data_IF_178765799938
#
_entry.id   IF_178765799938
#
_cell.length_a   1.000
_cell.length_b   1.000
_cell.length_c   1.000
_cell.angle_alpha   90.00
_cell.angle_beta   90.00
_cell.angle_gamma   90.00
#
_symmetry.space_group_name_H-M   'P 1'
#
loop_
_entity.id
_entity.type
_entity.pdbx_description
1 polymer ?
#
# COMPACT_ATOMS: atom_id res chain seq x y z
N UNK A 1 6.92 26.21 1.09
CA UNK A 1 7.99 25.03 1.35
C UNK A 1 7.42 24.29 2.19
N UNK A 2 7.63 23.32 1.96
CA UNK A 2 6.85 22.53 3.52
C UNK A 2 8.07 22.02 3.93
N UNK A 3 8.21 21.94 5.46
CA UNK A 3 9.13 21.45 6.46
C UNK A 3 9.05 20.11 5.72
N UNK A 4 10.63 19.69 5.86
CA UNK A 4 10.79 18.26 5.46
C UNK A 4 10.07 17.23 5.94
N UNK A 5 10.24 17.23 7.51
CA UNK A 5 8.79 16.14 8.29
C UNK A 5 7.29 15.88 7.89
N UNK A 6 7.23 17.33 7.29
CA UNK A 6 5.92 17.29 6.58
C UNK A 6 5.34 16.62 5.15
N UNK A 7 6.75 16.95 4.50
CA UNK A 7 6.99 15.72 3.50
C UNK A 7 6.90 14.33 3.76
N UNK A 8 7.60 13.89 4.63
CA UNK A 8 7.70 12.31 5.08
C UNK A 8 6.47 12.25 5.32
N UNK A 9 6.09 12.38 5.91
CA UNK A 9 4.52 12.13 6.77
C UNK A 9 3.59 12.24 5.30
N UNK A 10 3.88 13.24 4.55
CA UNK A 10 2.76 13.07 3.01
C UNK A 10 2.97 12.03 2.11
N UNK A 11 4.70 11.48 2.30
CA UNK A 11 4.98 10.58 1.06
C UNK A 11 4.39 9.45 1.80
N UNK A 12 4.72 8.95 3.44
CA UNK A 12 3.90 7.57 3.64
C UNK A 12 3.08 7.42 3.83
N UNK A 13 2.05 8.60 3.78
CA UNK A 13 0.06 8.91 3.95
C UNK A 13 0.19 7.98 2.09
N UNK A 14 0.82 8.49 1.34
CA UNK A 14 0.57 8.33 -0.51
C UNK A 14 1.13 6.75 -0.39
N UNK A 15 2.26 6.46 0.24
CA UNK A 15 2.31 4.82 0.22
C UNK A 15 1.49 3.87 0.79
N UNK A 16 1.13 4.65 1.88
CA UNK A 16 -0.47 3.77 2.48
C UNK A 16 -1.67 3.45 1.80
N UNK A 17 -1.80 4.61 1.27
CA UNK A 17 -3.17 4.67 0.23
C UNK A 17 -2.74 3.52 -0.98
N UNK A 18 -1.44 3.72 -1.98
CA UNK A 18 -1.29 2.76 -2.79
C UNK A 18 -1.63 1.78 -2.06
N UNK A 19 -0.90 0.92 -0.99
CA UNK A 19 -0.90 -0.28 -0.23
C UNK A 19 -2.17 -1.07 -0.28
N UNK A 20 -3.06 0.00 0.72
CA UNK A 20 -4.96 -0.46 0.10
C UNK A 20 -5.00 -0.82 -0.84
N UNK A 21 -4.99 0.51 -2.32
CA UNK A 21 -5.42 0.25 -3.25
C UNK A 21 -5.19 -1.46 -3.62
N UNK A 22 -3.64 -1.75 -3.55
CA UNK A 22 -3.03 -2.72 -4.01
C UNK A 22 -4.47 -4.25 -3.59
N UNK A 23 -4.44 -3.95 -2.29
CA UNK A 23 -5.05 -5.24 -1.27
C UNK A 23 -6.47 -5.04 -2.07
N UNK A 24 -7.02 -3.63 -1.79
CA UNK A 24 -8.89 -4.25 -2.42
C UNK A 24 -8.70 -4.37 -4.34
N UNK A 25 -7.88 -4.04 -4.64
CA UNK A 25 -7.72 -4.48 -6.53
C UNK A 25 -7.46 -6.17 -6.58
N UNK A 26 -6.67 -6.20 -5.23
CA UNK A 26 -6.34 -7.91 -5.44
C UNK A 26 -7.70 -8.60 -4.61
N UNK A 27 -8.36 -8.17 -3.81
CA UNK A 27 -9.30 -9.19 -3.71
C UNK A 27 -10.50 -8.99 -4.13
N UNK A 28 -10.98 -7.81 -5.61
CA UNK A 28 -12.14 -7.86 -6.20
C UNK A 28 -11.97 -8.53 -7.42
N UNK A 29 -10.48 -8.61 -7.90
CA UNK A 29 -10.57 -8.36 -9.90
C UNK A 29 -9.89 -9.94 -9.98
N UNK A 30 -9.15 -10.81 -8.87
CA UNK A 30 -9.13 -11.95 -8.98
C UNK A 30 -7.57 -12.11 -8.00
N UNK A 31 -7.32 -13.44 -7.40
CA UNK A 31 -6.32 -14.04 -6.68
C UNK A 31 -4.53 -13.02 -7.07
N UNK A 32 -4.25 -12.15 -7.27
CA UNK A 32 -3.16 -11.25 -8.04
C UNK A 32 -2.07 -11.74 -6.89
N UNK A 33 -2.58 -11.63 -5.61
CA UNK A 33 -1.62 -11.64 -4.28
C UNK A 33 -2.18 -13.03 -3.17
N UNK A 34 -1.51 -13.78 -3.38
CA UNK A 34 -1.32 -15.08 -2.31
C UNK A 34 -1.72 -14.39 -0.70
N UNK A 35 -1.98 -15.19 0.00
CA UNK A 35 -2.05 -14.97 1.68
C UNK A 35 -0.56 -14.27 1.84
N UNK A 36 0.77 -15.21 1.42
CA UNK A 36 1.55 -14.60 2.34
C UNK A 36 2.41 -13.19 1.37
N UNK A 37 1.37 -13.19 0.31
CA UNK A 37 1.96 -11.52 -0.55
C UNK A 37 1.55 -10.61 0.41
N UNK A 38 -0.16 -10.98 0.52
CA UNK A 38 -0.96 -10.07 1.35
C UNK A 38 -1.08 -9.87 3.16
N UNK A 39 0.32 -11.16 3.47
CA UNK A 39 0.73 -10.83 4.69
C UNK A 39 2.05 -9.97 4.70
N UNK A 40 2.91 -9.77 3.64
CA UNK A 40 3.58 -8.87 3.43
C UNK A 40 3.57 -7.45 3.38
N UNK A 41 2.71 -7.45 2.48
CA UNK A 41 1.79 -5.97 2.22
C UNK A 41 1.38 -5.50 3.34
N UNK A 42 0.90 -6.16 4.47
CA UNK A 42 0.09 -5.48 5.20
C UNK A 42 0.94 -5.38 6.32
N UNK A 43 2.25 -6.04 6.94
CA UNK A 43 3.63 -6.11 7.46
C UNK A 43 3.83 -4.61 6.91
N UNK A 44 4.21 -3.71 6.03
CA UNK A 44 5.05 -2.81 5.14
C UNK A 44 3.38 -1.76 5.45
N UNK A 45 2.41 -2.17 5.30
CA UNK A 45 1.48 -1.03 6.57
C UNK A 45 1.48 -0.63 7.56
N UNK A 46 1.83 -1.75 8.46
CA UNK A 46 1.91 -1.94 10.12
C UNK A 46 3.17 -1.01 10.23
N UNK A 47 4.42 -0.89 9.38
CA UNK A 47 5.62 -0.38 9.95
C UNK A 47 5.46 1.05 9.48
N UNK A 48 4.40 1.29 8.20
CA UNK A 48 4.09 2.91 8.14
C UNK A 48 4.05 3.36 8.85
N UNK A 49 2.63 2.65 9.63
CA UNK A 49 1.74 3.69 10.60
C UNK A 49 2.73 3.20 12.14
N UNK A 50 3.48 2.94 12.52
CA UNK A 50 4.57 2.77 13.42
C UNK A 50 5.69 4.35 13.07
N UNK A 51 5.88 4.25 11.97
CA UNK A 51 6.51 5.71 11.41
C UNK A 51 5.56 6.81 11.54
N UNK A 52 4.72 6.87 11.14
CA UNK A 52 3.51 7.95 11.61
C UNK A 52 3.90 8.15 12.64
N UNK A 53 3.59 7.05 13.98
CA UNK A 53 3.79 7.47 15.50
C UNK A 53 5.43 8.14 15.76
N UNK A 54 5.73 8.13 14.96
CA UNK A 54 7.31 8.37 15.59
C UNK A 54 8.44 7.35 15.72
N UNK A 55 8.20 6.18 15.42
CA UNK A 55 9.29 4.93 15.65
C UNK A 55 9.95 4.68 14.82
N UNK A 56 11.27 4.37 15.03
CA UNK A 56 12.31 4.27 13.85
C UNK A 56 11.84 2.44 13.41
N UNK A 57 11.87 2.66 12.00
CA UNK A 57 11.18 1.44 11.86
C UNK A 57 12.58 0.63 10.35
N UNK A 58 12.34 -0.75 10.44
CA UNK A 58 14.27 -1.42 9.68
C UNK A 58 13.05 -2.06 8.60
N UNK A 59 11.85 -2.10 8.63
CA UNK A 59 11.65 -2.89 7.44
C UNK A 59 11.68 -2.85 6.13
N UNK A 60 12.00 -4.03 5.26
CA UNK A 60 12.84 -3.33 4.15
C UNK A 60 11.64 -4.66 3.12
N UNK A 61 11.01 -4.26 2.56
CA UNK A 61 10.33 -5.46 1.35
C UNK A 61 11.30 -6.37 0.10
N UNK A 62 10.48 -7.16 -0.28
CA UNK A 62 11.31 -7.85 -1.06
C UNK A 62 11.02 -7.86 -1.95
N UNK A 63 12.53 -7.55 -3.25
CA UNK A 63 12.02 -6.60 -5.01
C UNK A 63 11.10 -8.03 -5.27
N UNK A 64 10.83 -8.77 -5.44
CA UNK A 64 9.57 -9.46 -5.70
C UNK A 64 8.09 -8.91 -5.70
N UNK A 65 8.30 -8.30 -4.18
CA UNK A 65 6.74 -7.99 -3.87
C UNK A 65 7.04 -6.42 -4.39
N UNK A 66 7.98 -5.99 -4.54
CA UNK A 66 7.67 -4.38 -5.02
C UNK A 66 7.56 -4.69 -6.21
N UNK A 67 8.06 -5.19 -7.19
CA UNK A 67 7.80 -5.70 -8.43
C UNK A 67 6.42 -6.05 -8.56
N UNK A 68 5.38 -7.09 -7.82
CA UNK A 68 3.94 -7.37 -7.91
C UNK A 68 3.47 -6.02 -7.89
N UNK A 69 3.71 -5.44 -6.52
CA UNK A 69 2.99 -3.67 -6.24
C UNK A 69 2.94 -3.04 -7.17
N UNK A 70 3.87 -3.03 -7.95
CA UNK A 70 4.47 -1.99 -9.28
C UNK A 70 3.34 -2.56 -10.10
N UNK A 71 3.98 -3.70 -10.68
CA UNK A 71 2.64 -4.17 -11.72
C UNK A 71 1.24 -4.09 -11.65
N UNK A 72 0.59 -4.18 -10.21
CA UNK A 72 -0.92 -4.35 -9.77
C UNK A 72 -1.22 -2.81 -9.85
N UNK A 73 -0.29 -1.52 -9.32
CA UNK A 73 -0.85 -0.30 -9.55
C UNK A 73 -0.75 0.00 -11.02
N UNK A 74 -0.22 -0.41 -12.10
CA UNK A 74 -0.05 -0.26 -13.22
C UNK A 74 -1.36 -0.89 -13.91
N UNK A 75 -1.57 -1.90 -13.80
CA UNK A 75 -3.46 -2.27 -14.03
C UNK A 75 -4.34 -1.64 -13.45
N UNK A 76 -4.14 -1.51 -12.55
CA UNK A 76 -5.23 -0.48 -11.82
C UNK A 76 -5.41 1.24 -12.89
N UNK A 77 -4.19 1.44 -12.57
CA UNK A 77 -3.97 2.85 -13.72
C UNK A 77 -4.54 2.58 -15.45
N UNK A 78 -3.94 1.59 -15.97
CA UNK A 78 -4.68 1.56 -17.29
C UNK A 78 -6.24 1.24 -17.52
N UNK A 79 -7.10 0.20 -16.40
CA UNK A 79 -8.12 0.26 -16.03
C UNK A 79 -9.62 1.37 -15.57
N UNK A 80 -10.46 0.85 -16.38
CA UNK A 80 -11.82 1.95 -15.41
C UNK A 80 -12.27 0.68 -13.93
N UNK A 81 -11.70 0.54 -13.47
CA UNK A 81 -11.58 -0.05 -12.43
C UNK A 81 -11.55 1.39 -11.03
N UNK A 82 -12.88 1.16 -10.01
CA UNK A 82 -12.73 1.74 -9.03
C UNK A 82 -13.02 1.52 -7.99
N UNK A 83 -12.38 1.70 -6.48
CA UNK A 83 -12.51 1.12 -5.57
C UNK A 83 -13.91 1.04 -5.42
N UNK A 84 -14.83 -0.16 -4.71
CA UNK A 84 -16.05 0.03 -3.96
C UNK A 84 -15.79 1.17 -2.96
N UNK A 85 -16.51 1.54 -2.25
CA UNK A 85 -16.96 2.95 -1.13
C UNK A 85 -16.85 1.54 -0.09
N UNK A 86 -16.58 1.40 0.97
CA UNK A 86 -16.40 0.21 1.92
C UNK A 86 -18.26 1.50 2.86
N UNK A 87 -19.09 1.32 2.57
CA UNK A 87 -20.06 1.99 3.30
C UNK A 87 -20.40 1.44 4.61
N UNK A 88 -19.97 1.59 5.82
CA UNK A 88 -20.18 1.05 7.25
C UNK A 88 -21.51 1.71 7.13
N UNK A 89 -22.42 0.33 7.35
CA UNK A 89 -23.73 0.27 8.27
C UNK A 89 -23.68 0.56 9.87
#
# INVERSE_FOLDING_TARGET
MMNQPEQIREEILNELDQLMLILQYSSEKTAMLSTGERIMINQERAALFRALAGETIGFLQTPEIEQKKNSILKLINRSNWKPKEIVYE
#
